data_IF_722037685160
#
_entry.id   IF_722037685160
#
_cell.length_a   1.000
_cell.length_b   1.000
_cell.length_c   1.000
_cell.angle_alpha   90.00
_cell.angle_beta   90.00
_cell.angle_gamma   90.00
#
_symmetry.space_group_name_H-M   'P 1'
#
loop_
_entity.id
_entity.type
_entity.pdbx_description
1 polymer ?
#
# COMPACT_ATOMS: atom_id res chain seq x y z
N UNK A 1 18.88 -3.27 -11.09
CA UNK A 1 20.37 -3.86 -11.17
C UNK A 1 21.52 -3.52 -9.64
N UNK A 2 21.51 -1.87 -9.69
CA UNK A 2 21.86 -1.07 -8.56
C UNK A 2 22.09 -2.18 -7.22
N UNK A 3 20.72 -1.98 -6.57
CA UNK A 3 20.60 -3.11 -5.57
C UNK A 3 21.23 -4.54 -5.46
N UNK A 4 20.38 -5.17 -6.23
CA UNK A 4 21.32 -6.52 -6.59
C UNK A 4 22.26 -6.91 -6.51
N UNK A 5 23.09 -5.58 -7.48
CA UNK A 5 24.93 -5.60 -7.27
C UNK A 5 26.00 -5.07 -5.80
N UNK A 6 24.56 -4.22 -5.11
CA UNK A 6 25.30 -3.55 -3.99
C UNK A 6 24.99 -4.88 -3.14
N UNK A 7 23.95 -5.79 -2.89
CA UNK A 7 23.44 -6.49 -2.10
C UNK A 7 23.98 -7.70 -2.48
N UNK A 8 24.03 -7.78 -3.05
CA UNK A 8 25.05 -9.57 -3.82
C UNK A 8 23.74 -10.04 -3.96
N UNK A 9 22.95 -10.16 -4.06
CA UNK A 9 21.31 -10.78 -4.55
C UNK A 9 20.48 -11.03 -5.96
N UNK A 10 20.20 -11.76 -5.98
CA UNK A 10 19.26 -11.52 -7.33
C UNK A 10 18.36 -10.65 -7.88
N UNK A 11 17.53 -9.85 -8.87
CA UNK A 11 16.77 -8.82 -9.45
C UNK A 11 15.30 -9.26 -8.69
N UNK A 12 15.04 -10.64 -8.59
CA UNK A 12 14.05 -11.00 -8.11
C UNK A 12 13.71 -10.73 -6.26
N UNK A 13 14.85 -11.07 -5.48
CA UNK A 13 14.93 -11.20 -4.28
C UNK A 13 15.11 -9.57 -3.62
N UNK A 14 15.75 -8.82 -4.87
CA UNK A 14 15.51 -7.04 -4.67
C UNK A 14 14.20 -6.97 -4.07
N UNK A 15 13.28 -7.51 -5.27
CA UNK A 15 11.81 -7.17 -5.42
C UNK A 15 10.99 -7.64 -4.04
N UNK A 16 11.62 -9.00 -3.76
CA UNK A 16 10.87 -9.55 -2.33
C UNK A 16 11.24 -8.89 -1.52
N UNK A 17 12.47 -7.74 -1.05
CA UNK A 17 12.91 -7.69 0.10
C UNK A 17 12.85 -5.90 0.02
N UNK A 18 12.66 -5.28 -0.60
CA UNK A 18 12.45 -3.84 -0.98
C UNK A 18 11.11 -3.72 -1.83
N UNK A 19 10.16 -2.76 -1.00
CA UNK A 19 9.05 -2.25 -1.86
C UNK A 19 9.77 -0.89 -2.83
N UNK A 20 9.59 -0.96 -4.24
CA UNK A 20 9.27 0.22 -5.42
C UNK A 20 8.26 0.60 -5.60
N UNK A 21 7.96 1.52 -5.11
CA UNK A 21 6.13 2.36 -5.42
C UNK A 21 7.04 3.92 -5.98
N UNK A 22 7.03 3.28 -7.55
CA UNK A 22 6.83 4.17 -8.59
C UNK A 22 5.80 4.91 -8.48
N UNK A 23 5.61 6.52 -8.72
CA UNK A 23 4.53 7.06 -9.44
C UNK A 23 5.18 7.66 -10.37
N UNK A 24 4.50 7.28 -11.44
CA UNK A 24 4.69 8.06 -12.92
C UNK A 24 3.71 9.85 -12.66
N UNK A 25 4.20 10.29 -13.81
CA UNK A 25 3.38 11.50 -14.24
C UNK A 25 4.26 12.58 -12.81
N UNK A 26 4.52 14.12 -13.62
CA UNK A 26 5.16 14.35 -13.51
C UNK A 26 5.21 15.78 -14.29
N UNK A 27 3.99 16.16 -14.58
CA UNK A 27 3.93 17.56 -15.15
C UNK A 27 3.91 18.77 -14.59
N UNK A 28 3.59 19.64 -15.33
CA UNK A 28 3.97 20.84 -14.74
C UNK A 28 5.59 21.32 -14.69
N UNK A 29 5.44 21.93 -13.06
CA UNK A 29 6.64 22.32 -11.98
C UNK A 29 7.41 21.10 -11.38
N UNK A 30 6.61 19.72 -11.08
CA UNK A 30 7.03 18.72 -10.56
C UNK A 30 8.36 18.03 -11.21
N UNK A 31 9.41 18.14 -10.04
CA UNK A 31 10.69 17.38 -10.38
C UNK A 31 10.44 15.86 -10.07
N UNK A 32 11.25 15.32 -11.11
CA UNK A 32 11.52 13.79 -10.73
C UNK A 32 12.56 13.63 -9.65
N UNK A 33 12.07 12.63 -8.50
CA UNK A 33 12.80 12.24 -7.47
C UNK A 33 12.55 10.80 -7.08
N UNK A 34 13.30 10.64 -5.73
CA UNK A 34 13.15 9.45 -5.23
C UNK A 34 12.71 9.35 -3.59
N UNK A 35 12.04 9.03 -2.70
CA UNK A 35 12.39 9.21 -1.19
C UNK A 35 12.63 7.90 -0.62
N UNK A 36 14.04 8.04 -0.21
CA UNK A 36 14.52 6.16 0.53
C UNK A 36 14.56 6.65 1.66
N UNK A 37 13.94 5.53 2.08
CA UNK A 37 13.67 5.37 3.50
C UNK A 37 14.74 3.50 3.91
N UNK A 38 15.26 4.24 5.07
CA UNK A 38 16.28 3.57 5.58
C UNK A 38 15.78 2.99 6.71
N UNK A 39 15.91 1.65 7.46
CA UNK A 39 15.29 1.09 8.53
C UNK A 39 16.67 0.51 9.26
N UNK A 40 17.29 0.43 10.28
CA UNK A 40 18.71 0.13 10.66
C UNK A 40 18.02 -0.46 12.50
N UNK A 41 18.49 -1.89 12.69
CA UNK A 41 18.25 -2.49 13.65
C UNK A 41 19.10 -1.88 15.36
N UNK A 42 18.69 -1.48 16.30
CA UNK A 42 18.97 -0.91 17.27
C UNK A 42 18.94 -1.70 18.65
N UNK A 43 19.98 -2.52 19.49
CA UNK A 43 19.95 -2.75 20.93
C UNK A 43 19.33 -1.50 21.98
N UNK A 44 19.44 -0.51 21.30
CA UNK A 44 19.26 0.58 22.03
C UNK A 44 18.11 1.27 22.63
N UNK A 45 17.18 0.10 23.00
CA UNK A 45 15.65 0.69 23.45
C UNK A 45 15.13 1.64 24.61
N UNK A 46 16.55 1.52 25.56
CA UNK A 46 16.04 2.63 26.06
C UNK A 46 16.03 4.15 26.07
N UNK A 47 16.74 4.11 25.02
CA UNK A 47 17.14 5.77 23.83
C UNK A 47 15.63 6.05 23.82
N UNK A 48 15.67 5.17 22.37
CA UNK A 48 14.33 5.08 22.14
C UNK A 48 12.82 5.73 22.81
N UNK A 49 12.65 4.94 23.92
CA UNK A 49 11.65 5.21 24.78
C UNK A 49 11.33 6.27 25.67
N UNK A 50 12.41 6.86 26.04
CA UNK A 50 12.80 8.28 26.44
C UNK A 50 12.22 9.56 25.66
N UNK A 51 12.27 9.05 23.98
CA UNK A 51 12.24 10.40 22.97
C UNK A 51 10.60 10.59 22.49
N UNK A 52 9.76 9.65 23.11
CA UNK A 52 8.08 10.09 22.44
C UNK A 52 8.16 8.70 21.30
N UNK A 53 6.67 9.17 20.38
CA UNK A 53 6.71 8.56 19.67
C UNK A 53 7.47 9.14 18.04
N UNK A 54 8.11 8.32 17.46
CA UNK A 54 9.24 8.85 16.18
C UNK A 54 8.89 7.66 14.97
N UNK A 55 9.10 8.23 14.22
CA UNK A 55 8.87 7.78 12.57
C UNK A 55 9.26 6.18 12.52
N UNK A 56 8.08 5.68 12.38
CA UNK A 56 8.15 4.24 12.30
C UNK A 56 7.72 3.82 11.09
N UNK A 57 8.44 2.64 10.15
CA UNK A 57 8.10 2.75 8.56
C UNK A 57 8.62 1.06 7.79
N UNK A 58 6.90 0.66 7.83
CA UNK A 58 6.68 -0.78 7.88
C UNK A 58 6.51 -1.20 6.43
N UNK A 59 6.97 -1.59 5.79
CA UNK A 59 6.66 -2.43 4.25
C UNK A 59 5.89 -3.69 4.05
N UNK A 60 4.91 -4.09 3.53
CA UNK A 60 4.39 -5.28 3.30
C UNK A 60 3.91 -5.29 2.05
N UNK A 61 3.62 -6.72 1.86
CA UNK A 61 3.09 -7.20 0.12
C UNK A 61 1.77 -8.34 0.56
N UNK A 62 0.63 -7.98 -0.21
CA UNK A 62 -0.15 -8.79 -0.62
C UNK A 62 0.28 -10.01 -0.76
N UNK A 63 -0.56 -11.13 -1.14
CA UNK A 63 -0.49 -12.48 -2.42
C UNK A 63 -1.00 -11.35 -3.74
N UNK A 64 -0.48 -11.85 -4.67
CA UNK A 64 -1.17 -11.46 -6.32
C UNK A 64 -2.72 -11.56 -6.27
N UNK A 65 -3.06 -10.81 -6.67
CA UNK A 65 -4.63 -11.10 -7.22
C UNK A 65 -5.14 -11.63 -8.33
N UNK A 66 -6.09 -12.05 -8.79
CA UNK A 66 -6.82 -12.69 -9.64
C UNK A 66 -7.12 -11.41 -10.66
N UNK A 67 -7.09 -10.89 -12.04
CA UNK A 67 -7.85 -9.77 -12.93
C UNK A 67 -9.05 -9.72 -12.50
N UNK A 68 -9.72 -10.95 -11.84
CA UNK A 68 -11.31 -10.37 -11.35
C UNK A 68 -12.11 -10.31 -9.74
N UNK A 69 -10.21 -10.10 -9.01
CA UNK A 69 -10.10 -9.47 -8.45
C UNK A 69 -10.31 -8.36 -7.56
N UNK A 70 -9.28 -7.56 -9.07
CA UNK A 70 -8.55 -6.23 -9.20
C UNK A 70 -10.25 -5.33 -8.96
N UNK A 71 -10.37 -4.20 -8.23
CA UNK A 71 -10.94 -3.37 -7.71
C UNK A 71 -12.38 -3.81 -7.21
N UNK A 72 -12.53 -5.03 -6.74
CA UNK A 72 -13.34 -5.85 -5.81
C UNK A 72 -13.03 -6.00 -4.33
N UNK A 73 -13.93 -6.52 -3.75
CA UNK A 73 -13.94 -6.76 -2.04
C UNK A 73 -12.86 -8.07 -1.82
N UNK A 74 -11.93 -8.99 -2.65
CA UNK A 74 -10.97 -9.57 -2.45
C UNK A 74 -10.05 -8.32 -2.35
N UNK A 75 -9.84 -7.47 -2.84
CA UNK A 75 -8.62 -6.52 -2.89
C UNK A 75 -8.75 -5.74 -1.44
N UNK A 76 -9.69 -5.20 -1.25
CA UNK A 76 -10.11 -4.75 -0.18
C UNK A 76 -9.71 -4.99 1.31
N UNK A 77 -9.98 -6.66 0.84
CA UNK A 77 -9.76 -7.58 2.36
C UNK A 77 -8.26 -7.56 2.41
N UNK A 78 -7.43 -8.08 1.65
CA UNK A 78 -6.44 -8.97 1.61
C UNK A 78 -5.33 -7.07 1.77
N UNK A 79 -6.13 -5.74 1.41
CA UNK A 79 -5.33 -4.63 1.52
C UNK A 79 -4.96 -4.30 3.29
N UNK A 80 -6.80 -4.87 3.99
CA UNK A 80 -6.77 -4.64 5.05
C UNK A 80 -6.27 -5.00 6.31
N UNK A 81 -6.08 -6.76 5.71
CA UNK A 81 -5.55 -7.59 6.37
C UNK A 81 -3.76 -7.13 6.26
N UNK A 82 -2.77 -6.93 5.17
CA UNK A 82 -1.85 -6.58 5.39
C UNK A 82 -1.50 -4.99 5.88
N UNK A 83 -2.37 -3.81 6.35
CA UNK A 83 -2.30 -3.15 6.86
C UNK A 83 -2.05 -3.48 8.31
N UNK A 84 -2.86 -3.73 9.08
CA UNK A 84 -3.08 -4.68 10.07
C UNK A 84 -1.90 -5.28 10.43
N UNK A 85 -1.09 -6.02 9.78
CA UNK A 85 0.17 -6.68 9.67
C UNK A 85 1.13 -5.87 9.57
N UNK A 86 1.54 -5.02 8.98
CA UNK A 86 2.18 -4.45 9.03
C UNK A 86 2.60 -3.13 10.14
N UNK A 87 1.02 -2.67 10.67
CA UNK A 87 0.90 -1.97 11.70
C UNK A 87 1.57 -2.80 12.98
N UNK A 88 1.25 -3.88 13.23
CA UNK A 88 2.02 -4.84 14.40
C UNK A 88 3.06 -5.08 14.14
N UNK A 89 3.96 -5.03 13.00
CA UNK A 89 5.19 -5.15 12.63
C UNK A 89 6.26 -3.72 13.45
N UNK A 90 5.28 -2.88 13.03
CA UNK A 90 5.94 -1.24 13.51
C UNK A 90 5.81 -1.06 14.46
N UNK A 91 5.19 -2.34 15.34
CA UNK A 91 4.73 -1.62 16.71
C UNK A 91 4.08 -0.44 16.76
N UNK A 92 2.87 0.01 16.09
CA UNK A 92 1.98 1.26 15.71
C UNK A 92 0.73 0.31 16.79
N UNK A 93 0.40 1.04 17.79
CA UNK A 93 -0.79 -0.23 18.36
C UNK A 93 -2.04 0.50 18.10
N UNK A 94 -2.22 1.98 17.85
CA UNK A 94 -2.93 2.98 17.85
C UNK A 94 -3.53 3.33 16.19
N UNK A 95 -4.24 3.06 15.72
CA UNK A 95 -5.14 3.78 14.50
C UNK A 95 -4.50 5.34 14.05
N UNK A 96 -4.16 6.06 14.91
CA UNK A 96 -4.36 7.51 15.17
C UNK A 96 -3.03 7.90 14.94
N UNK A 97 -1.74 6.79 14.81
CA UNK A 97 -0.33 6.81 15.18
C UNK A 97 -0.18 6.39 13.41
N UNK A 98 -1.09 5.97 13.00
CA UNK A 98 -1.11 5.80 11.34
C UNK A 98 -1.02 7.26 10.67
N UNK A 99 -0.30 7.61 9.87
CA UNK A 99 -0.22 9.45 9.50
C UNK A 99 -0.06 9.30 7.54
N UNK A 100 0.74 8.06 7.27
CA UNK A 100 0.17 7.70 5.89
C UNK A 100 0.32 6.50 5.47
N UNK A 101 -0.56 5.96 4.50
CA UNK A 101 -0.05 4.71 4.07
C UNK A 101 0.14 4.32 2.71
N UNK A 102 1.07 4.33 1.76
CA UNK A 102 1.47 4.91 0.82
C UNK A 102 1.45 2.74 -0.38
N UNK A 103 0.41 2.77 -1.03
CA UNK A 103 0.50 1.61 -1.45
C UNK A 103 0.52 2.06 -3.65
N UNK A 104 1.71 1.09 -3.93
CA UNK A 104 1.35 0.52 -5.07
C UNK A 104 0.38 -0.92 -5.63
N UNK A 105 -0.59 -0.75 -6.22
CA UNK A 105 -1.33 -1.62 -6.96
C UNK A 105 -1.43 -2.29 -8.19
N UNK A 106 -2.21 -3.11 -8.94
CA UNK A 106 -1.97 -3.53 -9.51
C UNK A 106 -2.86 -2.81 -10.54
N UNK A 107 -3.32 -3.03 -12.10
CA UNK A 107 -4.24 -2.68 -12.89
C UNK A 107 -4.90 -3.69 -13.71
N UNK A 108 -5.77 -3.44 -14.46
CA UNK A 108 -6.26 -4.53 -15.61
C UNK A 108 -5.56 -3.84 -16.90
N UNK A 109 -5.01 -5.23 -17.71
CA UNK A 109 -4.92 -4.69 -19.77
C UNK A 109 -5.37 -5.83 -20.05
N UNK A 110 -5.79 -5.38 -21.36
CA UNK A 110 -6.23 -6.48 -22.32
C UNK A 110 -6.06 -7.66 -22.33
N UNK A 111 -4.85 -8.60 -22.19
CA UNK A 111 -4.30 -9.56 -21.82
C UNK A 111 -5.06 -10.08 -20.59
N UNK A 112 -5.25 -9.50 -19.46
CA UNK A 112 -5.13 -9.70 -17.89
C UNK A 112 -7.02 -9.95 -17.67
N UNK A 113 -7.69 -9.31 -18.54
CA UNK A 113 -9.25 -9.17 -19.02
C UNK A 113 -9.76 -10.29 -19.50
N UNK A 114 -8.55 -10.55 -20.76
CA UNK A 114 -9.27 -11.74 -21.48
C UNK A 114 -8.48 -13.02 -20.55
N UNK A 115 -7.75 -13.14 -19.99
CA UNK A 115 -7.48 -14.26 -19.07
C UNK A 115 -9.08 -14.64 -17.89
N UNK A 116 -9.22 -13.44 -17.83
CA UNK A 116 -10.38 -13.63 -16.41
C UNK A 116 -11.28 -14.61 -17.44
N UNK A 117 -11.76 -13.89 -18.62
CA UNK A 117 -12.61 -13.96 -19.05
C UNK A 117 -13.09 -14.96 -19.61
N UNK A 118 -11.71 -15.80 -20.25
CA UNK A 118 -11.39 -17.43 -20.65
C UNK A 118 -11.51 -18.16 -19.62
N UNK A 119 -11.20 -18.04 -18.56
CA UNK A 119 -11.52 -18.76 -16.84
C UNK A 119 -13.07 -18.98 -16.97
N UNK A 120 -14.19 -18.12 -17.16
CA UNK A 120 -15.43 -17.64 -16.89
C UNK A 120 -15.51 -17.08 -15.76
N UNK A 121 -14.89 -15.76 -15.40
CA UNK A 121 -15.38 -14.74 -14.79
C UNK A 121 -15.05 -13.50 -15.31
N UNK A 122 -15.65 -12.57 -14.41
CA UNK A 122 -15.91 -11.03 -14.97
C UNK A 122 -14.92 -10.30 -13.83
N UNK A 123 -14.57 -9.10 -15.01
CA UNK A 123 -13.27 -7.64 -13.93
C UNK A 123 -14.43 -6.69 -13.62
N UNK A 124 -14.03 -5.54 -12.46
CA UNK A 124 -14.78 -4.48 -12.57
C UNK A 124 -14.75 -3.78 -13.18
N UNK A 125 -13.92 -3.37 -14.77
CA UNK A 125 -14.34 -2.60 -15.96
C UNK A 125 -13.68 -3.17 -17.04
N UNK A 126 -14.08 -3.40 -17.92
CA UNK A 126 -13.33 -3.18 -19.09
C UNK A 126 -12.24 -2.49 -20.00
N UNK A 127 -12.29 -1.14 -19.45
CA UNK A 127 -11.46 -0.15 -19.21
C UNK A 127 -10.20 -0.06 -18.52
N UNK A 128 -8.52 -0.10 -19.75
CA UNK A 128 -7.36 -0.22 -18.85
C UNK A 128 -7.55 1.19 -17.87
N UNK A 129 -7.42 1.80 -18.81
CA UNK A 129 -7.53 3.13 -17.39
C UNK A 129 -8.32 3.68 -16.21
N UNK A 130 -9.61 3.06 -16.78
CA UNK A 130 -10.23 2.75 -15.39
C UNK A 130 -10.11 2.13 -14.61
N UNK A 131 -9.82 0.99 -14.63
CA UNK A 131 -9.26 -0.07 -13.37
C UNK A 131 -8.24 0.22 -12.79
N UNK A 132 -7.10 1.32 -13.52
CA UNK A 132 -6.34 1.99 -12.36
C UNK A 132 -7.23 2.76 -11.25
N UNK A 133 -8.40 3.13 -11.46
CA UNK A 133 -9.50 4.14 -10.59
C UNK A 133 -10.26 3.27 -9.45
N UNK A 134 -10.41 2.11 -10.06
CA UNK A 134 -10.79 0.89 -9.25
C UNK A 134 -10.09 0.20 -8.64
N UNK A 135 -8.73 -0.21 -8.81
CA UNK A 135 -7.99 -0.80 -8.23
C UNK A 135 -7.36 0.19 -7.08
N UNK A 136 -7.10 1.68 -6.64
CA UNK A 136 -6.82 2.55 -6.45
C UNK A 136 -7.74 2.31 -5.15
N UNK A 137 -9.41 2.54 -5.46
CA UNK A 137 -10.40 2.82 -4.49
C UNK A 137 -10.45 1.32 -3.51
N UNK A 138 -10.24 0.61 -4.58
CA UNK A 138 -10.19 -0.71 -3.44
C UNK A 138 -9.38 -0.93 -2.51
N UNK A 139 -8.08 -0.39 -2.83
CA UNK A 139 -6.96 -0.53 -1.96
C UNK A 139 -6.88 0.36 -0.97
N UNK A 140 -7.83 2.01 -1.49
CA UNK A 140 -7.74 3.00 -0.33
C UNK A 140 -9.16 2.34 0.81
N UNK A 141 -9.64 1.83 0.54
CA UNK A 141 -10.98 1.70 1.33
C UNK A 141 -10.30 -0.12 2.22
N UNK A 142 -9.66 -0.69 1.43
CA UNK A 142 -9.04 -1.41 2.36
C UNK A 142 -8.06 -1.05 3.58
N UNK A 143 -7.28 0.22 3.10
CA UNK A 143 -7.24 1.08 4.72
C UNK A 143 -7.91 1.71 5.39
N UNK A 144 -9.13 1.96 4.87
CA UNK A 144 -9.77 2.76 5.38
C UNK A 144 -10.48 1.45 6.69
N UNK A 145 -10.68 0.42 6.35
CA UNK A 145 -11.21 -0.32 6.94
C UNK A 145 -10.16 -1.08 8.09
N UNK A 146 -8.63 -1.04 8.02
CA UNK A 146 -7.92 -1.52 8.32
C UNK A 146 -7.70 -0.28 9.74
N UNK A 147 -7.94 0.54 9.53
CA UNK A 147 -7.56 1.65 10.30
C UNK A 147 -8.94 2.13 11.40
N UNK A 148 -10.16 1.73 10.88
CA UNK A 148 -11.44 1.87 11.62
C UNK A 148 -11.86 2.99 11.07
N UNK A 149 -11.57 3.29 10.02
CA UNK A 149 -12.59 4.79 9.32
C UNK A 149 -13.85 4.32 8.59
N UNK A 150 -14.08 3.03 8.10
CA UNK A 150 -15.19 3.11 7.35
C UNK A 150 -15.15 1.31 8.18
N UNK A 151 -16.57 1.07 8.76
CA UNK A 151 -17.56 -0.59 8.81
C UNK A 151 -17.29 -1.07 7.75
N UNK A 152 -17.05 -2.55 7.94
CA UNK A 152 -17.22 -3.38 6.85
C UNK A 152 -18.48 -4.00 6.32
N UNK A 153 -19.33 -3.13 7.27
CA UNK A 153 -21.09 -3.43 7.04
C UNK A 153 -21.56 -2.50 5.91
N UNK A 154 -20.47 -1.55 5.47
CA UNK A 154 -21.01 -0.23 4.42
C UNK A 154 -20.28 -0.67 3.17
N UNK A 155 -19.22 -1.61 2.96
CA UNK A 155 -18.13 -2.04 2.40
C UNK A 155 -18.77 -3.54 1.80
N UNK A 156 -19.03 -3.45 0.03
CA UNK A 156 -19.00 -3.91 -1.06
C UNK A 156 -18.59 -3.71 -2.16
N UNK A 157 -19.03 -4.64 -3.21
CA UNK A 157 -18.16 -4.59 -4.91
C UNK A 157 -19.10 -3.19 -5.32
N UNK A 158 -19.84 -2.98 -4.86
CA UNK A 158 -20.83 -1.52 -5.64
C UNK A 158 -20.45 -0.21 -5.50
N UNK A 159 -20.30 -0.38 -4.13
CA UNK A 159 -19.39 1.02 -3.73
C UNK A 159 -17.98 1.40 -3.83
N UNK A 160 -17.14 0.87 -4.57
CA UNK A 160 -15.86 1.37 -4.98
C UNK A 160 -16.41 1.66 -6.10
N UNK A 161 -15.78 3.15 -5.60
CA UNK A 161 -15.62 4.12 -7.27
C UNK A 161 -16.56 4.65 -7.31
N UNK A 162 -17.95 4.35 -6.66
CA UNK A 162 -19.36 4.68 -6.36
C UNK A 162 -19.70 5.63 -4.81
N UNK A 163 -19.07 5.42 -4.28
CA UNK A 163 -19.54 5.95 -2.90
C UNK A 163 -18.64 6.79 -2.46
N UNK A 164 -18.29 8.17 -2.83
CA UNK A 164 -17.55 8.91 -2.58
C UNK A 164 -17.42 9.25 -1.21
N UNK A 165 -19.04 9.22 -0.22
CA UNK A 165 -18.74 9.45 1.92
C UNK A 165 -17.86 8.38 2.25
N UNK A 166 -17.10 6.80 1.82
CA UNK A 166 -15.90 5.86 1.87
C UNK A 166 -14.88 6.45 1.66
N UNK A 167 -13.95 7.14 2.55
CA UNK A 167 -12.80 7.11 2.22
C UNK A 167 -11.92 6.90 3.38
N UNK A 168 -10.71 6.74 3.27
CA UNK A 168 -9.47 6.70 4.66
C UNK A 168 -8.74 8.04 3.97
N UNK A 169 -8.47 8.52 5.61
CA UNK A 169 -7.59 10.44 5.56
C UNK A 169 -6.09 10.31 5.25
N UNK A 170 -5.60 9.07 5.22
CA UNK A 170 -3.93 8.55 5.07
C UNK A 170 -3.71 7.44 4.07
N UNK A 171 -4.73 7.36 3.26
CA UNK A 171 -4.41 6.18 1.99
C UNK A 171 -3.95 7.14 0.96
N UNK A 172 -2.61 6.81 0.05
CA UNK A 172 -1.88 7.46 -1.10
C UNK A 172 -1.94 6.03 -1.44
N UNK A 173 -3.04 5.82 -3.15
CA UNK A 173 -2.69 4.74 -4.15
C UNK A 173 -2.25 4.75 -5.44
N UNK A 174 -1.44 4.67 -5.72
CA UNK A 174 -0.86 4.34 -7.29
C UNK A 174 -1.33 3.17 -7.63
N UNK A 175 -1.20 3.19 -8.81
CA UNK A 175 -1.62 2.02 -9.75
C UNK A 175 -0.65 1.87 -10.79
N UNK A 176 -0.07 0.81 -11.31
CA UNK A 176 1.14 0.28 -12.13
C UNK A 176 0.62 -1.07 -12.79
N UNK A 177 1.01 -1.57 -13.91
CA UNK A 177 1.34 -2.38 -14.82
C UNK A 177 2.33 -3.31 -14.37
N UNK A 178 3.42 -3.15 -13.87
CA UNK A 178 4.63 -3.82 -13.07
C UNK A 178 4.38 -5.19 -11.92
N UNK A 179 3.33 -5.28 -11.99
CA UNK A 179 2.92 -5.97 -10.52
C UNK A 179 1.40 -6.47 -10.26
N UNK A 180 1.21 -7.67 -9.77
CA UNK A 180 -0.31 -8.07 -9.50
C UNK A 180 -0.50 -8.28 -7.98
N UNK A 181 0.53 -7.93 -7.12
CA UNK A 181 -0.24 -7.61 -5.45
C UNK A 181 -0.52 -6.17 -5.00
N UNK A 182 -0.38 -5.91 -3.98
CA UNK A 182 -0.20 -4.55 -3.47
C UNK A 182 1.00 -4.77 -2.57
N UNK A 183 2.08 -4.04 -3.01
CA UNK A 183 3.29 -3.48 -2.12
C UNK A 183 2.58 -1.81 -1.38
N UNK A 184 2.84 -2.31 -0.21
CA UNK A 184 2.47 -1.20 1.43
C UNK A 184 3.18 -1.02 1.54
N UNK A 185 3.43 0.69 2.36
CA UNK A 185 4.60 0.96 3.25
C UNK A 185 3.61 1.78 4.34
N UNK A 186 3.26 1.37 5.42
CA UNK A 186 2.93 2.04 6.32
C UNK A 186 3.79 3.06 7.13
N UNK A 187 3.30 3.93 7.48
CA UNK A 187 4.14 5.72 7.77
C UNK A 187 3.33 6.08 9.36
N UNK A 188 3.84 5.61 10.48
CA UNK A 188 3.36 6.55 11.60
C UNK A 188 4.08 6.93 12.36
N UNK A 189 3.84 6.82 14.01
CA UNK A 189 4.75 7.21 14.53
C UNK A 189 4.69 6.14 15.97
N UNK A 190 5.65 5.28 16.19
CA UNK A 190 5.92 4.41 17.38
C UNK A 190 6.47 4.59 18.52
N UNK A 191 6.41 4.65 19.95
CA UNK A 191 7.15 4.08 21.18
C UNK A 191 8.26 3.06 20.37
N UNK A 192 8.03 2.28 19.56
CA UNK A 192 8.98 1.30 19.82
C UNK A 192 10.21 1.65 18.22
N UNK A 193 10.55 2.89 18.21
CA UNK A 193 11.31 3.09 16.94
C UNK A 193 12.02 4.67 17.77
N UNK A 194 13.22 4.75 17.28
CA UNK A 194 13.63 6.07 17.16
C UNK A 194 14.21 6.72 16.64
N UNK A 195 15.11 7.64 16.57
CA UNK A 195 15.23 8.60 15.36
C UNK A 195 14.74 10.04 15.67
N UNK A 196 15.55 10.82 15.13
CA UNK A 196 14.69 12.44 14.77
C UNK A 196 14.06 12.90 14.42
N UNK A 197 13.02 11.68 13.50
CA UNK A 197 11.74 12.12 12.37
C UNK A 197 10.77 11.72 13.14
N UNK A 198 9.80 12.38 13.01
CA UNK A 198 8.19 12.71 13.28
C UNK A 198 7.52 12.35 11.44
N UNK A 199 6.31 12.32 11.59
CA UNK A 199 5.14 12.42 10.70
C UNK A 199 3.83 13.03 10.71
N UNK A 200 3.70 13.86 10.12
CA UNK A 200 1.79 14.09 10.42
C UNK A 200 1.13 14.22 9.19
N UNK A 201 0.09 13.92 9.16
CA UNK A 201 -1.19 14.48 8.33
C UNK A 201 -1.79 15.32 8.40
N UNK A 202 -3.17 15.86 7.35
CA UNK A 202 -4.25 16.53 7.51
C UNK A 202 -5.35 15.88 6.39
#
# INVERSE_FOLDING_TARGET
>A
VYFSEKLGVSRQEVGERIAFIMSGGTEGVMAPHCTIFTVQKTDNKQKTAAEGKRLAVQQIFTREFLPEEIGRMPQVTETADAVRRAMREAGIADASDVHFVQVKCPLLTAGRMHDAVERGHTVATEDTYESMGYSRGASALGIALALGEVEKANLSDEVITADYSLYSSVASTSAGIELMNNEIIVMGNSRAWGGDLVIGHA
#
